data_IF_451015046559
#
_entry.id   IF_451015046559
#
_cell.length_a   1.000
_cell.length_b   1.000
_cell.length_c   1.000
_cell.angle_alpha   90.00
_cell.angle_beta   90.00
_cell.angle_gamma   90.00
#
_symmetry.space_group_name_H-M   'P 1'
#
loop_
_entity.id
_entity.type
_entity.pdbx_description
1 polymer ?
#
# COMPACT_ATOMS: atom_id res chain seq x y z
N UNK A 1 0.10 -24.58 -10.22
CA UNK A 1 0.58 -26.02 -9.01
C UNK A 1 -0.14 -25.74 -8.26
N UNK A 2 -0.72 -26.75 -7.82
CA UNK A 2 -1.94 -26.80 -6.40
C UNK A 2 -0.49 -28.12 -5.16
N UNK A 3 -0.32 -27.04 -3.98
CA UNK A 3 -0.16 -27.67 -3.38
C UNK A 3 -1.07 -28.33 -1.96
N UNK A 4 -1.26 -29.46 -2.07
CA UNK A 4 -2.53 -29.80 -1.31
C UNK A 4 -1.70 -30.20 -0.34
N UNK A 5 -2.47 -29.77 1.32
CA UNK A 5 -2.35 -29.88 2.52
C UNK A 5 -3.63 -30.47 3.41
N UNK A 6 -4.67 -30.34 2.41
CA UNK A 6 -6.04 -30.67 2.77
C UNK A 6 -6.16 -32.18 3.66
N UNK A 7 -7.25 -32.35 4.90
CA UNK A 7 -7.14 -33.70 5.69
C UNK A 7 -7.28 -34.72 4.62
N UNK A 8 -8.24 -34.99 3.74
CA UNK A 8 -8.55 -35.79 2.51
C UNK A 8 -7.34 -35.31 1.17
N UNK A 9 -6.53 -36.03 0.51
CA UNK A 9 -6.83 -35.52 -0.90
C UNK A 9 -7.38 -35.07 -2.03
N UNK A 10 -7.46 -34.29 -2.42
CA UNK A 10 -8.07 -33.50 -3.56
C UNK A 10 -7.75 -34.06 -5.14
N UNK A 11 -7.07 -34.95 -5.34
CA UNK A 11 -6.17 -35.56 -6.53
C UNK A 11 -7.19 -35.83 -7.52
N UNK A 12 -8.20 -36.96 -7.12
CA UNK A 12 -9.59 -37.09 -8.24
C UNK A 12 -10.09 -35.96 -8.54
N UNK A 13 -10.32 -35.08 -7.66
CA UNK A 13 -11.31 -33.54 -7.80
C UNK A 13 -10.47 -32.66 -9.15
N UNK A 14 -8.67 -32.32 -8.83
CA UNK A 14 -8.22 -32.28 -9.78
C UNK A 14 -7.99 -32.61 -10.61
N UNK A 15 -8.01 -33.83 -10.62
CA UNK A 15 -7.87 -34.69 -11.93
C UNK A 15 -8.92 -34.56 -13.31
N UNK A 16 -10.09 -34.74 -12.46
CA UNK A 16 -11.58 -34.04 -13.24
C UNK A 16 -11.52 -32.99 -13.54
N UNK A 17 -11.81 -31.83 -12.80
CA UNK A 17 -11.45 -30.43 -13.67
C UNK A 17 -10.28 -30.05 -14.46
N UNK A 18 -9.30 -30.52 -14.18
CA UNK A 18 -7.76 -30.42 -14.95
C UNK A 18 -8.08 -31.18 -16.95
N UNK A 19 -9.06 -32.21 -17.04
CA UNK A 19 -9.50 -32.93 -17.75
C UNK A 19 -8.21 -33.28 -18.83
N UNK A 20 -7.21 -33.61 -17.86
CA UNK A 20 -5.96 -34.07 -18.85
C UNK A 20 -5.16 -32.82 -19.24
N UNK A 21 -4.91 -31.38 -18.35
CA UNK A 21 -4.33 -30.13 -18.78
C UNK A 21 -3.16 -30.43 -17.99
N UNK A 22 -2.18 -30.48 -19.32
CA UNK A 22 -0.75 -31.00 -18.68
C UNK A 22 -0.14 -29.48 -18.20
N UNK A 23 -0.98 -28.48 -17.74
CA UNK A 23 -0.08 -27.42 -17.55
C UNK A 23 -0.59 -27.28 -15.80
N UNK A 24 -1.63 -28.34 -15.86
CA UNK A 24 -1.82 -28.17 -13.92
C UNK A 24 -1.41 -29.56 -13.58
N UNK A 25 -0.08 -28.49 -12.18
CA UNK A 25 0.51 -30.01 -11.61
C UNK A 25 -0.14 -29.86 -10.16
N UNK A 26 -0.44 -30.91 -9.40
CA UNK A 26 -0.96 -31.06 -8.30
C UNK A 26 0.26 -31.68 -7.42
N UNK A 27 0.23 -31.38 -6.65
CA UNK A 27 1.32 -31.39 -5.22
C UNK A 27 0.45 -32.28 -3.92
N UNK A 28 0.93 -32.73 -3.69
CA UNK A 28 0.33 -33.94 -2.27
C UNK A 28 1.38 -33.46 -1.20
N UNK A 29 1.03 -32.60 -0.11
CA UNK A 29 1.97 -32.32 1.00
C UNK A 29 1.63 -33.54 2.09
N UNK A 30 2.75 -34.38 2.90
CA UNK A 30 2.43 -35.21 3.53
C UNK A 30 2.21 -34.89 4.65
N UNK A 31 2.24 -33.17 4.93
CA UNK A 31 1.60 -32.78 6.41
C UNK A 31 1.06 -31.62 6.49
N UNK A 32 -0.06 -30.34 6.67
CA UNK A 32 0.31 -28.92 6.77
C UNK A 32 1.20 -28.38 7.63
N UNK A 33 1.90 -27.90 6.85
CA UNK A 33 3.35 -26.70 7.50
C UNK A 33 2.93 -25.28 7.62
N UNK A 34 1.27 -25.08 7.40
CA UNK A 34 1.14 -23.58 7.32
C UNK A 34 1.70 -23.12 6.06
N UNK A 35 0.56 -21.74 5.75
CA UNK A 35 0.41 -20.63 4.33
C UNK A 35 1.38 -20.91 3.83
N UNK A 36 3.05 -20.23 4.21
CA UNK A 36 3.89 -20.02 3.99
C UNK A 36 5.10 -20.94 4.02
N UNK A 37 4.88 -22.16 4.20
CA UNK A 37 5.53 -23.79 3.61
C UNK A 37 4.99 -24.44 2.83
N UNK A 38 3.25 -24.47 2.94
CA UNK A 38 2.71 -24.80 2.11
C UNK A 38 3.13 -24.58 0.62
N UNK A 39 3.02 -23.05 0.07
CA UNK A 39 3.43 -22.15 -0.44
C UNK A 39 4.71 -22.23 -0.99
N UNK A 40 5.66 -22.34 -0.62
CA UNK A 40 6.93 -22.49 -0.61
C UNK A 40 7.35 -23.54 -1.83
N UNK A 41 6.17 -24.74 -0.82
CA UNK A 41 6.58 -26.06 -1.77
C UNK A 41 5.89 -26.10 -2.77
N UNK A 42 5.00 -25.13 -3.52
CA UNK A 42 4.47 -24.80 -4.41
C UNK A 42 5.35 -24.31 -5.82
N UNK A 43 6.34 -23.39 -5.00
CA UNK A 43 7.04 -22.31 -5.70
C UNK A 43 8.17 -23.17 -5.81
N UNK A 44 8.65 -24.27 -5.41
CA UNK A 44 10.02 -25.05 -5.84
C UNK A 44 9.30 -25.83 -7.37
N UNK A 45 8.41 -25.89 -7.75
CA UNK A 45 7.55 -26.52 -8.97
C UNK A 45 7.52 -25.68 -10.04
N UNK A 46 7.65 -24.48 -9.64
CA UNK A 46 7.07 -23.71 -10.15
C UNK A 46 8.56 -23.30 -11.53
N UNK A 47 8.06 -22.96 -13.06
CA UNK A 47 9.34 -22.84 -13.79
C UNK A 47 9.03 -21.67 -14.44
N UNK A 48 7.92 -20.50 -14.39
CA UNK A 48 8.07 -19.58 -15.19
C UNK A 48 8.70 -18.34 -14.95
N UNK A 49 8.99 -17.48 -15.56
CA UNK A 49 9.93 -16.22 -15.28
C UNK A 49 9.05 -15.17 -14.37
N UNK A 50 7.49 -15.53 -13.91
CA UNK A 50 6.95 -14.81 -12.88
C UNK A 50 6.57 -15.91 -12.25
N UNK A 51 5.83 -15.17 -10.91
CA UNK A 51 5.01 -16.08 -10.54
C UNK A 51 3.82 -15.08 -9.86
N UNK A 52 2.57 -15.86 -9.54
CA UNK A 52 1.54 -15.44 -9.07
C UNK A 52 0.56 -15.98 -7.60
N UNK A 53 0.02 -15.46 -6.67
CA UNK A 53 -0.71 -16.27 -5.85
C UNK A 53 -2.23 -16.55 -6.57
N UNK A 54 -3.27 -16.99 -5.96
CA UNK A 54 -4.47 -17.25 -6.36
C UNK A 54 -4.83 -18.51 -5.13
N UNK A 55 -5.33 -17.58 -4.55
CA UNK A 55 -6.44 -18.41 -3.38
C UNK A 55 -7.02 -19.75 -3.71
N UNK A 56 -7.15 -20.82 -3.42
CA UNK A 56 -7.89 -21.60 -3.91
C UNK A 56 -9.38 -21.30 -3.84
N UNK A 57 -9.89 -20.25 -2.95
CA UNK A 57 -11.44 -19.85 -2.55
C UNK A 57 -11.88 -18.46 -3.46
N UNK A 58 -10.72 -18.04 -4.25
CA UNK A 58 -11.03 -16.84 -4.90
C UNK A 58 -11.13 -17.03 -6.91
N UNK A 59 -11.15 -15.81 -7.40
CA UNK A 59 -11.13 -15.96 -8.79
C UNK A 59 -10.45 -14.95 -9.88
N UNK A 60 -9.97 -15.18 -10.70
CA UNK A 60 -9.53 -14.33 -11.83
C UNK A 60 -10.48 -14.00 -12.50
N UNK A 61 -9.98 -12.86 -13.42
CA UNK A 61 -10.66 -12.15 -14.66
C UNK A 61 -10.20 -13.49 -15.48
N UNK A 62 -10.40 -13.78 -16.71
CA UNK A 62 -10.13 -14.60 -17.86
C UNK A 62 -9.30 -13.99 -18.57
N UNK A 63 -9.13 -12.49 -18.28
CA UNK A 63 -8.07 -11.68 -19.13
C UNK A 63 -6.54 -11.70 -17.97
N UNK A 64 -7.06 -12.20 -17.33
CA UNK A 64 -6.20 -11.70 -15.73
C UNK A 64 -4.55 -12.05 -16.20
N UNK A 65 -4.36 -13.39 -16.53
CA UNK A 65 -2.98 -13.36 -16.50
C UNK A 65 -2.27 -12.60 -18.10
N UNK A 66 -2.92 -12.79 -19.17
CA UNK A 66 -2.68 -12.14 -20.23
C UNK A 66 -2.53 -10.44 -20.05
N UNK A 67 -3.45 -9.73 -19.22
CA UNK A 67 -2.84 -8.48 -19.03
C UNK A 67 -2.02 -8.35 -18.30
N UNK A 68 -0.84 -9.09 -17.34
CA UNK A 68 0.45 -9.22 -16.93
C UNK A 68 1.29 -9.57 -17.47
N UNK A 69 1.04 -10.61 -18.35
CA UNK A 69 2.37 -10.88 -19.11
C UNK A 69 2.48 -10.10 -20.04
N UNK A 70 1.03 -8.65 -20.82
CA UNK A 70 1.02 -8.15 -21.94
C UNK A 70 2.28 -6.26 -20.92
N UNK A 71 1.78 -6.34 -19.69
CA UNK A 71 2.56 -5.38 -18.73
C UNK A 71 3.98 -5.42 -18.88
N UNK A 72 4.15 -6.86 -18.37
CA UNK A 72 5.90 -7.07 -18.52
C UNK A 72 6.32 -7.32 -19.82
N UNK A 73 6.13 -7.61 -21.17
CA UNK A 73 6.28 -7.32 -22.39
C UNK A 73 6.29 -5.43 -23.26
N UNK A 74 5.62 -5.16 -22.09
CA UNK A 74 5.75 -3.78 -23.10
C UNK A 74 6.79 -2.77 -21.86
N UNK A 75 7.49 -3.56 -20.82
CA UNK A 75 8.44 -3.17 -20.30
C UNK A 75 9.72 -4.15 -20.11
N UNK A 76 9.77 -4.70 -21.03
CA UNK A 76 10.96 -5.65 -21.51
C UNK A 76 12.47 -5.22 -21.78
N UNK A 77 12.38 -3.93 -20.89
CA UNK A 77 13.89 -3.29 -21.26
C UNK A 77 13.76 -2.70 -20.13
N UNK A 78 13.51 -3.21 -18.72
CA UNK A 78 13.46 -2.54 -17.72
C UNK A 78 13.08 -4.13 -16.73
N UNK A 79 13.74 -3.51 -15.46
CA UNK A 79 13.97 -4.74 -14.16
C UNK A 79 12.43 -4.87 -13.49
N UNK A 80 11.62 -5.34 -14.20
CA UNK A 80 10.14 -5.38 -13.48
C UNK A 80 10.06 -6.58 -12.34
N UNK A 81 10.06 -6.27 -11.15
CA UNK A 81 10.23 -6.88 -10.35
C UNK A 81 8.86 -7.59 -9.91
N UNK A 82 7.84 -6.33 -9.71
CA UNK A 82 6.64 -6.63 -9.42
C UNK A 82 5.68 -6.42 -9.69
N UNK A 83 4.29 -6.50 -10.03
CA UNK A 83 3.14 -6.27 -10.66
C UNK A 83 1.39 -6.24 -9.63
N UNK A 84 1.19 -5.63 -9.54
CA UNK A 84 -0.27 -5.76 -9.30
C UNK A 84 -1.33 -5.16 -10.08
N UNK A 85 -2.70 -5.82 -9.22
CA UNK A 85 -3.44 -5.06 -10.26
C UNK A 85 -5.27 -4.49 -9.38
N UNK A 86 -5.73 -3.67 -10.05
CA UNK A 86 -6.77 -3.79 -8.67
C UNK A 86 -7.77 -4.97 -8.69
N UNK A 87 -9.08 -4.72 -8.14
CA UNK A 87 -9.24 -6.03 -7.04
C UNK A 87 -10.64 -5.79 -6.60
N UNK A 88 -11.47 -6.60 -6.64
CA UNK A 88 -13.00 -6.41 -6.21
C UNK A 88 -13.44 -7.80 -5.40
N UNK A 89 -14.29 -7.57 -4.58
CA UNK A 89 -14.79 -8.93 -3.44
C UNK A 89 -16.49 -8.96 -4.70
N UNK A 90 -16.41 -10.60 -4.37
CA UNK A 90 -17.58 -10.64 -4.71
C UNK A 90 -18.39 -11.94 -3.76
N UNK A 91 -19.69 -12.31 -3.82
CA UNK A 91 -20.54 -12.99 -3.33
C UNK A 91 -19.96 -14.97 -3.17
N UNK A 92 -19.89 -15.88 -2.78
CA UNK A 92 -19.55 -17.40 -2.34
C UNK A 92 -19.59 -18.00 -4.02
N UNK A 93 -21.00 -17.76 -4.72
CA UNK A 93 -20.94 -17.92 -5.94
C UNK A 93 -20.74 -17.02 -7.13
N UNK A 94 -19.55 -16.12 -6.70
CA UNK A 94 -19.01 -15.95 -7.81
C UNK A 94 -19.97 -15.04 -9.03
N UNK A 95 -21.27 -14.87 -8.68
CA UNK A 95 -22.32 -14.26 -9.39
C UNK A 95 -22.36 -11.89 -9.28
N UNK A 96 -22.17 -11.98 -8.07
CA UNK A 96 -22.33 -10.59 -7.33
C UNK A 96 -20.95 -10.19 -7.33
N UNK A 97 -20.40 -8.62 -7.60
CA UNK A 97 -19.63 -8.35 -7.13
C UNK A 97 -20.09 -6.77 -7.04
N UNK A 98 -19.25 -6.40 -5.87
CA UNK A 98 -19.46 -5.12 -4.94
C UNK A 98 -18.90 -3.96 -3.92
N UNK A 99 -17.58 -4.66 -3.98
CA UNK A 99 -16.53 -3.57 -3.21
C UNK A 99 -15.34 -3.28 -4.08
N UNK A 100 -15.59 -2.79 -5.12
CA UNK A 100 -13.95 -2.46 -5.79
C UNK A 100 -13.02 -1.87 -5.85
N UNK A 101 -11.90 -2.10 -5.56
CA UNK A 101 -10.31 -1.82 -5.07
C UNK A 101 -10.15 -1.10 -6.29
N UNK A 102 -9.73 0.33 -6.39
CA UNK A 102 -8.68 0.62 -7.42
C UNK A 102 -8.14 1.42 -6.40
N UNK A 103 -6.52 1.24 -6.51
CA UNK A 103 -5.43 0.82 -6.04
C UNK A 103 -4.83 2.17 -6.50
N UNK A 104 -4.09 3.12 -6.22
CA UNK A 104 -2.92 3.81 -6.40
C UNK A 104 -1.46 3.04 -7.03
N UNK A 105 -1.00 3.85 -7.93
CA UNK A 105 0.42 3.50 -7.94
C UNK A 105 1.19 3.44 -7.20
N UNK A 106 2.23 2.68 -7.17
CA UNK A 106 3.57 2.21 -6.09
C UNK A 106 3.74 3.39 -5.01
N UNK A 107 3.40 2.84 -3.64
CA UNK A 107 3.51 3.90 -3.08
C UNK A 107 4.30 3.37 -1.56
N UNK A 108 4.97 3.84 -1.33
CA UNK A 108 6.34 3.01 -0.47
C UNK A 108 5.24 3.16 1.08
N UNK A 109 5.18 4.48 1.19
CA UNK A 109 4.46 4.79 2.71
C UNK A 109 3.55 4.32 2.72
N UNK A 110 2.89 4.32 1.90
CA UNK A 110 1.37 3.65 1.90
C UNK A 110 1.65 2.48 2.22
N UNK A 111 2.15 1.53 1.58
CA UNK A 111 2.68 -0.15 1.53
C UNK A 111 2.95 -0.06 2.95
N UNK A 112 3.73 1.02 3.61
CA UNK A 112 4.11 0.48 4.77
C UNK A 112 3.39 0.56 5.96
N UNK A 113 1.71 1.96 5.51
CA UNK A 113 0.64 1.40 6.50
C UNK A 113 -0.11 0.61 6.25
N UNK A 114 -0.63 0.04 4.66
CA UNK A 114 -1.11 -0.80 5.05
C UNK A 114 -0.89 -2.14 3.91
N UNK A 115 -1.00 -3.14 3.80
CA UNK A 115 -0.56 -4.04 2.63
C UNK A 115 -1.40 -3.95 1.39
N UNK A 116 -1.86 -2.78 0.86
CA UNK A 116 -2.97 -2.59 -0.27
C UNK A 116 -2.67 -2.83 -1.56
N UNK A 117 -1.56 -3.12 -1.83
CA UNK A 117 -1.36 -4.13 -2.88
C UNK A 117 -1.55 -5.44 -2.87
N UNK A 118 -1.86 -6.35 -1.82
CA UNK A 118 -2.77 -7.59 -1.53
C UNK A 118 -2.80 -8.34 -3.14
N UNK A 119 -3.94 -8.72 -3.26
CA UNK A 119 -3.72 -9.30 -4.80
C UNK A 119 -4.58 -8.62 -6.57
N UNK A 120 -4.31 -9.24 -7.08
CA UNK A 120 -3.54 -9.54 -7.68
C UNK A 120 -1.93 -9.65 -7.93
N UNK A 121 -1.03 -10.26 -7.16
CA UNK A 121 0.32 -9.91 -7.15
C UNK A 121 1.09 -10.64 -8.10
N UNK A 122 1.86 -10.26 -9.05
CA UNK A 122 2.53 -11.14 -10.27
C UNK A 122 4.19 -10.60 -9.72
N UNK A 123 5.01 -11.62 -9.31
CA UNK A 123 6.69 -11.45 -8.72
C UNK A 123 7.18 -12.14 -9.88
N UNK A 124 8.24 -11.52 -10.15
CA UNK A 124 9.23 -12.23 -10.85
C UNK A 124 10.40 -13.19 -9.63
N UNK A 125 10.28 -14.29 -10.86
CA UNK A 125 10.54 -15.96 -10.42
C UNK A 125 11.98 -15.75 -9.35
N UNK A 126 12.85 -15.14 -9.65
CA UNK A 126 14.40 -15.33 -9.39
C UNK A 126 14.10 -14.17 -7.52
N UNK A 127 13.50 -12.87 -7.91
CA UNK A 127 13.35 -12.42 -6.45
C UNK A 127 12.61 -13.21 -5.63
N UNK A 128 11.48 -13.71 -6.03
CA UNK A 128 10.40 -14.53 -5.33
C UNK A 128 11.21 -15.78 -4.54
N UNK A 129 12.00 -16.67 -5.15
CA UNK A 129 12.85 -17.58 -4.80
C UNK A 129 13.82 -17.34 -3.89
N UNK A 130 14.09 -16.01 -3.94
CA UNK A 130 15.38 -15.43 -3.41
C UNK A 130 14.86 -14.92 -1.74
N UNK A 131 13.47 -14.37 -2.24
CA UNK A 131 12.67 -14.16 -0.67
C UNK A 131 12.34 -14.88 0.19
N UNK A 132 11.19 -15.89 -0.58
CA UNK A 132 10.95 -16.83 0.09
C UNK A 132 9.62 -16.36 0.58
N UNK A 133 8.28 -17.41 1.34
CA UNK A 133 7.69 -17.10 2.16
C UNK A 133 7.86 -17.46 3.44
N UNK A 134 7.76 -16.88 4.41
CA UNK A 134 8.54 -16.90 5.99
C UNK A 134 7.47 -17.41 6.97
N UNK A 135 7.26 -18.66 7.78
CA UNK A 135 6.23 -18.85 8.40
C UNK A 135 6.08 -17.89 9.91
N UNK A 136 6.79 -17.50 9.87
CA UNK A 136 6.54 -16.62 11.22
C UNK A 136 6.12 -15.06 10.74
N UNK A 137 5.68 -14.91 9.08
CA UNK A 137 4.36 -13.63 9.05
C UNK A 137 3.24 -14.74 8.72
N UNK A 138 2.85 -15.96 8.62
CA UNK A 138 1.69 -17.00 8.30
C UNK A 138 0.35 -15.20 9.14
N UNK A 139 -0.55 -15.46 7.69
CA UNK A 139 -1.42 -14.84 8.09
C UNK A 139 -1.36 -13.48 6.94
N UNK A 140 -0.02 -12.64 7.06
CA UNK A 140 0.94 -11.81 6.14
C UNK A 140 1.87 -11.96 5.78
N UNK A 141 2.34 -13.13 5.17
CA UNK A 141 3.27 -13.93 4.31
C UNK A 141 3.22 -13.00 3.32
N UNK A 142 2.15 -12.61 2.68
CA UNK A 142 2.06 -11.66 1.49
C UNK A 142 2.73 -10.53 1.25
N UNK A 143 2.04 -10.30 2.17
CA UNK A 143 2.50 -8.35 3.11
C UNK A 143 4.31 -8.35 2.98
N UNK A 144 4.87 -9.39 3.80
CA UNK A 144 5.82 -9.57 4.26
C UNK A 144 7.07 -9.89 2.48
N UNK A 145 6.25 -10.79 1.84
CA UNK A 145 7.08 -10.55 0.25
C UNK A 145 7.28 -9.76 -0.29
N UNK A 146 5.64 -8.76 -0.55
CA UNK A 146 5.72 -7.76 -1.54
C UNK A 146 6.65 -6.54 -0.47
N UNK A 147 6.97 -6.40 0.66
CA UNK A 147 8.19 -5.58 1.38
C UNK A 147 9.66 -6.20 0.75
N UNK A 148 9.38 -7.00 1.11
CA UNK A 148 11.01 -7.98 0.53
C UNK A 148 11.76 -8.04 -0.56
N UNK A 149 10.62 -8.26 -1.69
CA UNK A 149 10.55 -7.86 -3.12
C UNK A 149 10.58 -6.46 -3.85
N UNK A 150 9.30 -6.00 -3.85
CA UNK A 150 8.89 -4.38 -4.69
C UNK A 150 9.19 -3.43 -4.16
N UNK A 151 9.10 -3.68 -2.46
CA UNK A 151 9.62 -2.50 -1.64
C UNK A 151 11.54 -2.22 -1.49
N UNK A 152 11.40 -2.78 -1.65
CA UNK A 152 13.28 -3.58 -1.95
C UNK A 152 13.89 -2.67 -3.11
N UNK A 153 12.75 -3.13 -4.37
CA UNK A 153 13.55 -2.65 -5.32
C UNK A 153 13.47 -1.69 -5.82
N UNK A 154 11.77 -0.78 -5.25
CA UNK A 154 12.22 0.68 -5.64
C UNK A 154 12.89 0.77 -4.54
N UNK A 155 13.19 0.85 -3.23
CA UNK A 155 13.73 1.76 -2.50
C UNK A 155 15.29 2.02 -3.07
N UNK A 156 15.73 0.76 -3.42
CA UNK A 156 17.17 0.46 -3.99
C UNK A 156 17.29 1.00 -5.45
N UNK A 157 16.57 1.55 -6.07
CA UNK A 157 16.67 1.79 -7.53
C UNK A 157 16.81 0.39 -8.72
N UNK A 158 16.81 -0.71 -8.12
CA UNK A 158 17.43 -1.78 -8.57
C UNK A 158 16.11 -2.65 -9.58
N UNK A 159 14.60 -1.76 -9.36
CA UNK A 159 13.75 -2.66 -10.13
C UNK A 159 12.55 -1.55 -9.61
N UNK A 160 11.46 -2.21 -10.77
CA UNK A 160 10.20 -1.73 -11.33
C UNK A 160 8.75 -2.27 -10.05
N UNK A 161 8.14 -1.51 -9.55
CA UNK A 161 6.83 -2.25 -9.15
C UNK A 161 5.88 -1.50 -10.19
N UNK A 162 4.89 -2.48 -11.17
CA UNK A 162 3.92 -1.78 -11.80
C UNK A 162 2.76 -1.88 -11.46
N UNK A 163 1.50 -0.64 -11.86
CA UNK A 163 0.32 -1.30 -11.62
C UNK A 163 -0.43 -1.26 -12.62
N UNK A 164 -1.44 -2.45 -12.84
CA UNK A 164 -2.26 -3.01 -13.70
C UNK A 164 -3.48 -2.36 -13.43
N UNK A 165 -3.93 -0.86 -14.16
CA UNK A 165 -5.31 -0.34 -13.33
C UNK A 165 -6.70 -1.39 -13.69
N UNK A 166 -7.36 -2.60 -13.87
CA UNK A 166 -8.06 -3.59 -14.30
C UNK A 166 -8.53 -3.99 -12.89
N UNK A 167 -9.23 -4.54 -12.49
CA UNK A 167 -10.22 -5.38 -11.40
C UNK A 167 -9.68 -6.62 -12.24
N UNK A 168 -8.17 -7.88 -11.39
CA UNK A 168 -7.99 -8.57 -12.31
C UNK A 168 -8.31 -9.93 -11.38
N UNK A 169 -8.64 -9.41 -10.28
CA UNK A 169 -8.90 -10.64 -9.07
C UNK A 169 -9.91 -10.24 -8.47
N UNK A 170 -11.14 -11.06 -7.89
CA UNK A 170 -12.13 -11.05 -7.04
C UNK A 170 -11.62 -11.65 -5.76
N UNK A 171 -11.71 -11.41 -4.99
CA UNK A 171 -11.65 -12.04 -3.33
C UNK A 171 -13.41 -12.60 -2.99
N UNK A 172 -13.27 -14.12 -3.15
CA UNK A 172 -14.42 -14.42 -1.99
C UNK A 172 -14.58 -14.12 -0.94
N UNK A 173 -16.13 -14.16 -0.76
CA UNK A 173 -16.43 -13.69 0.66
C UNK A 173 -17.68 -14.98 1.04
N UNK A 174 -16.90 -15.62 2.15
CA UNK A 174 -18.25 -16.36 2.40
C UNK A 174 -18.15 -16.13 3.75
N UNK A 175 -19.22 -16.89 4.14
CA UNK A 175 -20.27 -17.08 5.72
C UNK A 175 -18.64 -17.54 6.83
N UNK A 176 -18.22 -18.54 6.08
CA UNK A 176 -16.95 -18.81 7.42
C UNK A 176 -15.31 -18.39 6.51
N UNK A 177 -15.59 -17.37 5.62
CA UNK A 177 -14.40 -17.16 5.08
C UNK A 177 -13.37 -16.07 6.26
N UNK A 178 -12.11 -15.90 6.13
CA UNK A 178 -11.12 -15.09 7.41
C UNK A 178 -12.16 -13.74 6.89
N UNK A 179 -12.23 -13.17 5.98
CA UNK A 179 -13.50 -12.09 5.69
C UNK A 179 -14.69 -12.26 6.66
N UNK A 180 -15.17 -13.11 7.83
CA UNK A 180 -16.40 -12.65 8.35
C UNK A 180 -15.63 -12.89 10.39
N UNK A 181 -14.73 -13.55 10.51
CA UNK A 181 -14.22 -13.84 11.76
C UNK A 181 -12.43 -12.77 12.16
N UNK A 182 -13.43 -11.94 13.42
CA UNK A 182 -12.85 -10.88 13.96
C UNK A 182 -11.36 -11.51 14.65
N UNK A 183 -11.66 -12.70 15.16
CA UNK A 183 -10.59 -13.35 16.72
C UNK A 183 -9.52 -13.75 15.40
N UNK A 184 -9.81 -14.34 14.41
CA UNK A 184 -8.37 -14.96 13.41
C UNK A 184 -8.04 -13.68 12.40
N UNK A 185 -8.06 -12.82 12.80
CA UNK A 185 -7.18 -11.42 12.07
C UNK A 185 -6.22 -10.85 12.53
N UNK A 186 -6.32 -11.05 14.19
CA UNK A 186 -5.54 -10.30 15.15
C UNK A 186 -3.81 -10.62 14.91
N UNK A 187 -4.03 -12.30 14.42
CA UNK A 187 -2.06 -12.59 14.16
C UNK A 187 -2.05 -12.31 12.89
N UNK A 188 -2.83 -12.11 11.86
CA UNK A 188 -2.04 -11.70 10.77
C UNK A 188 -2.13 -9.99 10.77
N UNK A 189 -2.69 -9.22 11.62
CA UNK A 189 -2.57 -7.62 11.46
C UNK A 189 -1.54 -7.97 12.25
N UNK A 190 -1.07 -8.52 13.46
CA UNK A 190 0.27 -8.74 14.37
C UNK A 190 1.69 -8.88 13.29
N UNK A 191 1.18 -10.00 12.31
CA UNK A 191 2.30 -10.46 11.52
C UNK A 191 2.81 -9.54 10.63
N UNK A 192 1.61 -8.75 10.10
CA UNK A 192 1.74 -7.69 9.07
C UNK A 192 2.27 -6.52 9.98
N UNK A 193 2.00 -6.03 10.89
CA UNK A 193 3.08 -4.98 12.11
C UNK A 193 4.33 -5.01 11.69
N UNK A 194 4.95 -6.45 12.29
CA UNK A 194 5.71 -7.09 12.58
C UNK A 194 6.89 -7.11 11.25
N UNK A 195 6.12 -7.49 10.40
CA UNK A 195 7.10 -7.26 8.59
C UNK A 195 7.21 -5.83 8.26
N UNK A 196 6.22 -4.82 8.49
CA UNK A 196 7.03 -3.59 8.64
C UNK A 196 8.41 -3.59 9.21
N UNK A 197 8.00 -3.37 10.49
CA UNK A 197 9.19 -3.34 11.13
C UNK A 197 10.45 -4.26 10.97
N UNK A 198 10.51 -5.34 10.49
CA UNK A 198 11.91 -6.12 10.06
C UNK A 198 12.12 -5.33 8.57
N UNK A 199 11.33 -5.26 7.86
CA UNK A 199 11.64 -4.38 6.44
C UNK A 199 12.39 -3.13 7.39
N UNK A 200 12.02 -2.12 8.20
CA UNK A 200 12.64 -0.92 8.24
C UNK A 200 13.89 -1.17 8.69
N UNK A 201 13.81 -2.22 9.65
CA UNK A 201 15.07 -2.56 11.14
C UNK A 201 16.17 -3.00 9.52
N UNK A 202 15.83 -3.52 8.97
CA UNK A 202 16.97 -4.47 8.08
C UNK A 202 17.75 -3.21 7.33
N UNK A 203 17.03 -1.67 7.18
CA UNK A 203 17.44 -0.63 6.48
C UNK A 203 17.91 -0.14 7.33
N UNK A 204 17.98 -0.13 8.91
CA UNK A 204 18.56 0.51 9.40
C UNK A 204 17.71 1.85 9.68
N UNK A 205 16.52 1.68 9.29
CA UNK A 205 15.79 3.09 9.83
C UNK A 205 14.94 2.36 11.06
N UNK A 206 15.31 3.52 12.18
CA UNK A 206 14.64 3.54 13.13
C UNK A 206 13.16 4.16 13.26
N UNK A 207 12.54 2.91 14.20
CA UNK A 207 10.81 3.25 13.79
C UNK A 207 10.18 2.59 14.42
N UNK A 208 8.96 2.77 15.17
CA UNK A 208 7.80 1.92 16.05
C UNK A 208 7.22 2.06 15.09
N UNK A 209 6.25 0.80 14.78
CA UNK A 209 5.16 0.29 13.95
C UNK A 209 3.63 0.02 15.13
N UNK A 210 3.12 1.14 15.06
CA UNK A 210 1.68 1.13 16.22
C UNK A 210 0.54 0.62 15.30
N UNK A 211 -0.24 0.16 15.72
CA UNK A 211 -1.71 0.00 15.06
C UNK A 211 -2.17 1.14 15.36
N UNK A 212 -3.44 1.16 14.04
CA UNK A 212 -4.59 2.54 14.40
C UNK A 212 -5.59 2.17 14.52
N UNK A 213 -6.49 2.82 14.39
CA UNK A 213 -7.71 2.34 14.91
C UNK A 213 -8.47 1.34 14.42
N UNK A 214 -8.14 1.22 13.27
CA UNK A 214 -8.79 0.19 12.29
C UNK A 214 -7.80 -0.92 11.80
N UNK A 215 -7.94 -2.20 12.39
CA UNK A 215 -6.55 -3.21 12.06
C UNK A 215 -6.54 -3.20 10.69
N UNK A 216 -5.03 -4.07 11.16
CA UNK A 216 -4.16 -3.96 9.08
C UNK A 216 -3.96 -2.70 9.14
N UNK A 217 -4.32 -1.67 9.94
CA UNK A 217 -3.88 -0.30 8.89
C UNK A 217 -3.18 0.29 10.44
N UNK A 218 -1.62 0.73 9.99
CA UNK A 218 -0.17 1.08 10.88
C UNK A 218 -0.06 2.31 10.86
N UNK A 219 0.85 3.02 12.11
CA UNK A 219 1.33 4.40 12.03
C UNK A 219 2.61 3.64 12.16
N UNK A 220 3.52 4.35 11.04
CA UNK A 220 5.29 4.40 11.62
C UNK A 220 5.47 5.77 12.13
N UNK A 221 6.32 5.24 13.17
CA UNK A 221 7.01 6.62 14.25
C UNK A 221 8.11 6.47 14.25
N UNK A 222 8.58 7.25 13.17
CA UNK A 222 10.19 7.51 12.78
C UNK A 222 10.89 7.93 13.85
N UNK A 223 12.19 7.52 14.31
CA UNK A 223 12.86 8.29 15.40
C UNK A 223 14.23 9.14 14.82
N UNK A 224 14.65 9.55 15.55
CA UNK A 224 14.00 10.47 16.68
C UNK A 224 12.73 11.43 15.68
N UNK A 225 12.96 11.89 14.52
CA UNK A 225 11.95 12.00 13.62
C UNK A 225 12.10 11.78 12.18
N UNK A 226 11.06 11.71 11.36
CA UNK A 226 10.85 11.70 10.05
C UNK A 226 11.88 12.13 9.60
N UNK A 227 12.74 13.29 9.56
CA UNK A 227 13.63 13.44 8.33
C UNK A 227 15.12 12.96 9.19
N UNK A 228 14.56 13.12 10.34
CA UNK A 228 16.28 12.02 10.99
C UNK A 228 16.27 10.61 10.25
N UNK A 229 15.69 9.78 9.83
CA UNK A 229 15.20 8.33 9.52
C UNK A 229 14.80 8.48 8.21
N UNK A 230 14.34 9.14 7.59
CA UNK A 230 13.97 9.20 6.00
C UNK A 230 14.44 10.34 5.47
N UNK A 231 15.96 10.03 5.10
CA UNK A 231 16.63 11.27 3.85
C UNK A 231 15.92 11.58 2.70
N UNK A 232 15.61 10.56 2.11
CA UNK A 232 14.27 10.73 0.96
C UNK A 232 13.64 11.60 1.07
N UNK A 233 12.57 11.97 2.34
CA UNK A 233 11.81 12.83 2.44
C UNK A 233 12.17 14.25 2.76
N UNK A 234 11.86 15.22 1.91
CA UNK A 234 11.98 16.66 1.49
C UNK A 234 10.69 17.41 2.25
N UNK A 235 9.61 16.91 2.05
CA UNK A 235 8.67 17.81 2.90
C UNK A 235 7.33 17.01 4.06
N UNK A 236 6.94 17.89 4.94
CA UNK A 236 5.93 16.65 5.52
C UNK A 236 4.97 17.50 5.33
N UNK A 237 3.64 17.31 5.21
CA UNK A 237 2.34 17.76 5.19
C UNK A 237 1.61 17.03 6.24
N UNK A 238 0.55 18.07 6.93
CA UNK A 238 -0.58 17.73 7.72
C UNK A 238 -1.75 18.05 7.41
N UNK A 239 -2.97 17.37 8.09
CA UNK A 239 -4.16 17.20 8.04
C UNK A 239 -4.48 18.71 8.27
N UNK A 240 -5.38 19.44 7.75
CA UNK A 240 -6.16 20.66 8.00
C UNK A 240 -7.24 20.36 8.00
N UNK A 241 -7.93 21.34 8.85
CA UNK A 241 -9.32 21.09 9.23
C UNK A 241 -10.25 22.84 9.30
N UNK A 242 -11.37 22.52 9.01
CA UNK A 242 -12.26 23.55 10.20
C UNK A 242 -12.02 23.78 11.23
N UNK A 243 -13.32 24.51 11.70
CA UNK A 243 -13.61 24.15 13.35
C UNK A 243 -14.50 23.26 13.44
N UNK A 244 -15.10 22.88 12.06
CA UNK A 244 -16.06 22.20 12.30
C UNK A 244 -15.49 20.66 12.18
N UNK A 245 -14.48 20.49 11.79
CA UNK A 245 -13.52 18.85 11.69
C UNK A 245 -13.77 18.75 10.47
N UNK A 246 -13.71 19.98 9.45
CA UNK A 246 -13.89 19.05 7.85
C UNK A 246 -12.65 19.45 7.28
N UNK A 247 -12.37 18.28 6.90
CA UNK A 247 -11.03 18.53 5.72
C UNK A 247 -10.84 19.73 4.69
N UNK A 248 -10.12 20.57 5.29
CA UNK A 248 -9.98 21.79 3.91
C UNK A 248 -8.20 21.79 3.40
N UNK A 249 -7.78 21.15 3.61
CA UNK A 249 -6.12 21.43 3.20
C UNK A 249 -5.58 20.26 3.75
N UNK A 250 -4.69 19.74 2.98
CA UNK A 250 -3.46 18.27 3.09
C UNK A 250 -2.90 18.03 1.60
N UNK A 251 -3.48 16.72 1.08
CA UNK A 251 -2.85 16.58 -0.17
C UNK A 251 -3.72 16.86 -0.93
N UNK A 252 -2.64 16.96 -2.35
CA UNK A 252 -3.01 17.71 -3.18
C UNK A 252 -2.92 16.18 -4.29
N UNK A 253 -3.64 15.75 -4.97
CA UNK A 253 -3.44 15.18 -6.71
C UNK A 253 -2.74 16.25 -7.21
N UNK A 254 -2.24 15.54 -8.79
CA UNK A 254 -1.99 16.02 -10.16
C UNK A 254 -2.38 17.79 -10.43
N UNK A 255 -4.05 17.26 -10.38
CA UNK A 255 -4.75 18.36 -11.42
C UNK A 255 -4.65 19.31 -9.84
N UNK A 256 -3.98 19.29 -8.33
CA UNK A 256 -4.28 20.29 -7.64
C UNK A 256 -5.68 20.21 -6.45
N UNK A 257 -6.69 19.13 -6.91
CA UNK A 257 -7.70 18.75 -5.93
C UNK A 257 -7.42 18.32 -4.77
N UNK A 258 -8.22 18.68 -3.41
CA UNK A 258 -7.73 18.52 -2.20
C UNK A 258 -8.02 17.29 -1.91
N UNK A 259 -7.71 15.95 -1.93
CA UNK A 259 -7.51 14.89 -1.77
C UNK A 259 -8.55 14.89 -0.28
N UNK A 260 -9.59 13.82 0.04
CA UNK A 260 -10.47 14.10 0.80
C UNK A 260 -11.26 15.11 1.40
N UNK A 261 -11.09 16.61 0.35
CA UNK A 261 -12.13 17.32 0.60
C UNK A 261 -13.47 17.27 1.43
N UNK A 262 -13.79 18.07 2.28
CA UNK A 262 -14.73 18.17 3.18
C UNK A 262 -14.63 16.78 4.09
N UNK A 263 -14.19 15.71 4.35
CA UNK A 263 -14.18 15.08 4.96
C UNK A 263 -14.09 15.22 6.65
N UNK A 264 -15.32 14.57 7.22
CA UNK A 264 -15.81 14.98 9.03
C UNK A 264 -14.96 14.23 9.50
N UNK A 265 -14.19 14.58 10.61
CA UNK A 265 -13.82 13.95 11.88
C UNK A 265 -14.76 13.02 12.14
N UNK A 266 -13.85 11.87 12.09
CA UNK A 266 -14.20 10.77 12.56
C UNK A 266 -14.23 9.41 11.31
N UNK A 267 -14.07 10.08 10.28
CA UNK A 267 -14.31 9.48 8.82
C UNK A 267 -12.61 8.97 8.13
N UNK A 268 -12.51 7.97 7.63
CA UNK A 268 -11.14 8.06 7.33
C UNK A 268 -10.70 7.56 6.19
N UNK A 269 -11.56 8.12 5.30
CA UNK A 269 -11.59 8.02 3.69
C UNK A 269 -11.79 6.76 3.07
N UNK A 270 -12.94 6.10 3.30
CA UNK A 270 -13.68 4.98 2.63
C UNK A 270 -13.70 3.42 3.37
N UNK A 271 -13.75 2.23 2.72
CA UNK A 271 -12.85 1.34 3.20
C UNK A 271 -11.42 0.61 3.39
N UNK A 272 -10.43 1.79 2.46
CA UNK A 272 -9.23 1.64 2.34
C UNK A 272 -8.70 2.67 3.19
N UNK A 273 -8.99 2.99 4.37
CA UNK A 273 -9.28 4.00 5.35
C UNK A 273 -7.62 5.39 5.02
N UNK A 274 -7.81 5.77 4.05
CA UNK A 274 -6.65 6.43 3.26
C UNK A 274 -6.34 7.69 3.63
N UNK A 275 -7.71 8.81 4.04
CA UNK A 275 -7.31 9.81 4.71
C UNK A 275 -6.56 9.77 6.46
N UNK A 276 -6.70 8.70 6.97
CA UNK A 276 -5.56 8.09 8.23
C UNK A 276 -4.61 7.39 8.10
N UNK A 277 -3.91 7.20 7.22
CA UNK A 277 -2.86 6.25 6.83
C UNK A 277 -1.62 7.37 6.44
N UNK A 278 -0.23 7.19 6.52
CA UNK A 278 0.68 7.79 6.03
C UNK A 278 0.88 7.40 4.43
N UNK A 279 1.25 8.58 3.49
CA UNK A 279 1.74 8.22 2.74
C UNK A 279 2.28 9.16 1.97
N UNK A 280 2.99 8.81 0.41
CA UNK A 280 4.12 9.48 -0.33
C UNK A 280 2.58 10.12 -1.26
N UNK A 281 2.57 11.72 -1.10
CA UNK A 281 1.99 12.37 -1.82
C UNK A 281 2.49 13.24 -3.29
N UNK A 282 1.30 13.37 -4.19
CA UNK A 282 1.78 14.35 -5.27
C UNK A 282 1.93 15.52 -4.50
N UNK A 283 1.94 16.30 -3.97
CA UNK A 283 2.10 17.80 -3.00
C UNK A 283 0.68 17.75 -2.17
N UNK A 284 1.56 18.77 -1.02
CA UNK A 284 0.61 18.72 0.57
C UNK A 284 0.40 20.12 -0.02
N UNK A 285 0.12 21.06 1.13
CA UNK A 285 -0.34 22.24 1.96
C UNK A 285 0.40 23.18 2.45
N UNK A 286 0.63 24.21 1.85
CA UNK A 286 1.71 24.72 2.45
C UNK A 286 1.33 25.02 3.63
N UNK A 287 -0.22 25.05 4.62
CA UNK A 287 -0.58 25.10 5.60
C UNK A 287 0.07 23.88 6.74
N UNK A 288 1.01 23.96 7.63
CA UNK A 288 0.71 23.17 8.46
C UNK A 288 1.98 22.34 8.29
N UNK A 289 3.00 22.74 6.80
CA UNK A 289 4.17 22.59 6.55
C UNK A 289 5.07 22.36 7.05
N UNK A 290 5.90 21.38 7.33
CA UNK A 290 7.54 21.08 7.40
C UNK A 290 8.12 20.79 6.45
N UNK A 291 9.36 21.30 6.71
CA UNK A 291 10.41 21.05 5.29
C UNK A 291 11.80 20.75 5.57
N UNK A 292 13.36 20.50 5.32
CA UNK A 292 14.35 20.39 5.25
C UNK A 292 14.74 21.76 5.19
N UNK A 293 15.89 21.66 6.33
CA UNK A 293 16.57 23.11 6.24
C UNK A 293 17.00 23.41 4.52
N UNK A 294 17.54 22.57 3.78
CA UNK A 294 18.12 22.75 2.38
C UNK A 294 16.88 23.87 1.62
N UNK A 295 15.21 23.56 1.81
CA UNK A 295 14.45 23.98 1.27
C UNK A 295 13.64 24.89 1.29
N UNK A 296 14.18 25.80 2.37
CA UNK A 296 14.07 26.95 2.75
C UNK A 296 14.29 28.28 1.78
N UNK A 297 15.49 28.47 1.09
CA UNK A 297 15.37 29.18 -0.13
C UNK A 297 14.67 28.93 -1.02
N UNK A 298 13.87 28.15 -1.80
CA UNK A 298 13.19 27.94 -2.65
C UNK A 298 12.06 27.92 -2.22
N UNK A 299 11.45 27.56 -0.78
CA UNK A 299 10.37 27.65 -0.13
C UNK A 299 10.04 29.62 0.10
N UNK A 300 10.99 30.21 0.85
CA UNK A 300 10.99 32.04 0.56
C UNK A 300 10.68 32.16 -0.80
N UNK A 301 11.63 31.53 -2.12
CA UNK A 301 11.54 31.87 -3.42
C UNK A 301 9.76 31.90 -3.67
N UNK A 302 8.98 30.52 -3.18
CA UNK A 302 7.73 30.06 -3.52
C UNK A 302 6.85 31.20 -3.45
N UNK A 303 7.14 31.49 -1.52
CA UNK A 303 6.18 32.04 -0.52
C UNK A 303 6.50 33.28 -0.80
N UNK A 304 7.14 34.26 -1.76
CA UNK A 304 7.54 35.69 -1.59
C UNK A 304 6.69 36.44 -1.70
N UNK A 305 6.32 37.58 -1.15
CA UNK A 305 5.33 38.38 -1.44
C UNK A 305 3.95 38.58 -0.87
N UNK A 306 3.90 37.81 -0.11
CA UNK A 306 2.41 37.13 1.27
C UNK A 306 2.99 36.38 1.94
N UNK A 307 2.16 36.54 3.15
CA UNK A 307 2.10 35.38 4.48
C UNK A 307 1.46 34.21 4.29
N UNK A 308 1.53 32.73 4.18
CA UNK A 308 0.75 32.01 4.21
C UNK A 308 -0.63 32.07 4.31
N UNK A 309 -1.16 32.75 5.76
CA UNK A 309 -2.03 32.37 6.56
C UNK A 309 -2.64 33.76 5.46
N UNK A 310 -2.45 34.57 4.71
CA UNK A 310 -3.27 35.68 3.95
C UNK A 310 -3.69 35.58 2.80
N UNK A 311 -3.02 34.21 2.12
CA UNK A 311 -2.92 33.88 0.78
C UNK A 311 -4.69 33.64 0.54
N UNK A 312 -4.69 33.42 -0.70
CA UNK A 312 -6.23 32.82 -1.09
C UNK A 312 -6.51 31.30 -1.27
N UNK A 313 -7.37 31.06 -0.86
CA UNK A 313 -7.37 29.38 -1.67
C UNK A 313 -6.45 28.81 -2.98
N UNK A 314 -6.65 29.48 -4.00
CA UNK A 314 -6.23 29.82 -4.94
C UNK A 314 -4.61 29.95 -5.18
N UNK A 315 -4.41 30.89 -4.45
CA UNK A 315 -2.37 30.97 -4.31
C UNK A 315 -2.21 30.12 -3.38
N UNK A 316 -2.52 29.71 -2.39
CA UNK A 316 -2.26 28.95 -1.60
C UNK A 316 -2.02 27.57 -1.96
N UNK A 317 -2.87 26.73 -3.52
CA UNK A 317 -2.91 25.83 -3.89
C UNK A 317 -1.64 25.73 -5.43
N UNK A 318 -1.76 26.61 -5.91
CA UNK A 318 -0.75 27.45 -6.61
C UNK A 318 0.57 26.81 -5.88
N UNK A 319 0.85 28.02 -5.43
CA UNK A 319 1.92 27.80 -4.26
C UNK A 319 2.15 26.35 -3.87
N UNK A 320 1.49 25.80 -3.36
CA UNK A 320 1.57 24.40 -2.81
C UNK A 320 2.18 23.43 -4.22
N UNK A 321 1.64 23.21 -5.25
CA UNK A 321 1.78 22.50 -6.27
C UNK A 321 2.95 22.84 -6.59
N UNK A 322 3.48 24.30 -6.93
CA UNK A 322 5.08 25.19 -7.45
C UNK A 322 5.85 24.67 -6.25
N UNK A 323 5.85 24.44 -5.41
CA UNK A 323 7.06 24.24 -4.00
C UNK A 323 6.98 22.69 -4.02
N UNK A 324 6.25 21.75 -3.97
CA UNK A 324 5.88 20.58 -3.82
C UNK A 324 6.97 19.54 -5.19
N UNK A 325 5.92 20.52 -6.92
CA UNK A 325 6.70 19.91 -7.91
C UNK A 325 8.39 20.28 -7.57
N UNK A 326 8.58 21.47 -7.68
CA UNK A 326 10.25 21.63 -7.05
C UNK A 326 11.05 21.27 -6.28
N UNK A 327 10.68 21.01 -5.01
CA UNK A 327 10.74 19.84 -4.24
C UNK A 327 11.13 18.35 -4.72
N UNK A 328 10.10 17.69 -5.86
CA UNK A 328 10.01 16.54 -6.09
C UNK A 328 11.24 16.50 -6.98
N UNK A 329 11.33 17.59 -8.17
CA UNK A 329 12.38 17.72 -9.15
C UNK A 329 13.97 17.80 -8.27
N UNK A 330 14.26 17.97 -6.80
CA UNK A 330 15.49 17.68 -6.40
C UNK A 330 15.36 16.82 -5.99
N UNK A 331 14.42 15.46 -6.17
CA UNK A 331 14.75 13.80 -5.97
C UNK A 331 14.11 13.56 -4.53
N UNK A 332 13.57 14.71 -3.63
CA UNK A 332 12.72 14.09 -2.25
C UNK A 332 11.72 13.79 -2.75
N UNK A 333 10.69 13.19 -1.80
CA UNK A 333 9.48 12.49 -1.37
C UNK A 333 8.87 13.60 -0.80
N UNK A 334 7.27 13.63 -0.89
CA UNK A 334 6.73 14.88 -0.16
C UNK A 334 6.00 13.65 1.06
N UNK A 335 5.68 13.49 2.07
CA UNK A 335 5.35 12.96 2.98
C UNK A 335 3.89 13.66 3.72
N UNK A 336 2.80 12.98 3.75
CA UNK A 336 1.85 13.14 4.77
C UNK A 336 1.56 12.58 5.28
N UNK A 337 1.02 13.33 7.10
CA UNK A 337 1.06 12.46 7.84
C UNK A 337 -0.44 13.15 8.12
N UNK A 338 -1.42 12.14 8.26
CA UNK A 338 -3.05 12.36 8.47
C UNK A 338 -3.02 12.60 10.54
N UNK A 339 -1.85 12.06 11.31
CA UNK A 339 -1.58 12.57 12.73
C UNK A 339 -1.16 13.65 13.01
N UNK A 340 -0.60 14.28 12.24
CA UNK A 340 -0.57 15.69 12.41
C UNK A 340 -2.10 16.49 11.32
N UNK A 341 -1.91 17.18 12.67
CA UNK A 341 -3.65 17.84 12.72
C UNK A 341 -3.88 19.33 13.00
N UNK A 342 -3.97 20.08 12.29
CA UNK A 342 -4.21 21.47 12.33
C UNK A 342 -5.55 22.21 12.05
N UNK A 343 -6.10 23.19 12.93
CA UNK A 343 -7.78 23.61 12.83
C UNK A 343 -7.09 24.94 12.63
N UNK A 344 -7.69 25.29 11.07
CA UNK A 344 -7.82 26.70 10.75
C UNK A 344 -9.01 27.18 11.40
N UNK A 345 -8.94 28.62 11.90
CA UNK A 345 -10.00 29.63 12.38
C UNK A 345 -10.07 29.96 11.32
N UNK A 346 -11.80 30.25 11.23
CA UNK A 346 -12.10 30.82 10.14
C UNK A 346 -11.92 32.43 9.73
N UNK A 347 -12.10 33.34 10.88
CA UNK A 347 -11.95 34.65 10.71
C UNK A 347 -10.54 34.95 10.41
N UNK A 348 -9.48 34.45 11.67
CA UNK A 348 -7.99 34.98 11.28
C UNK A 348 -7.57 34.16 10.35
N UNK A 349 -7.74 33.18 9.95
CA UNK A 349 -7.16 31.97 9.12
C UNK A 349 -5.90 31.36 9.66
N UNK A 350 -5.75 31.48 11.17
CA UNK A 350 -4.69 30.96 12.08
C UNK A 350 -4.27 29.82 11.92
N UNK A 351 -3.38 28.88 12.08
CA UNK A 351 -3.56 27.12 12.49
C UNK A 351 -3.28 27.07 13.72
N UNK A 352 -4.04 26.65 14.51
CA UNK A 352 -3.73 25.94 15.49
C UNK A 352 -3.68 24.37 15.58
N UNK A 353 -2.66 23.72 16.31
CA UNK A 353 -2.34 22.70 15.95
C UNK A 353 -3.04 21.36 16.94
N UNK A 354 -4.01 20.94 17.11
CA UNK A 354 -4.89 19.62 17.81
C UNK A 354 -3.96 19.14 18.52
N UNK A 355 -4.10 19.38 19.57
CA UNK A 355 -3.59 18.50 21.22
C UNK A 355 -3.99 16.82 21.06
N UNK A 356 -3.23 16.38 21.11
CA UNK A 356 -3.43 15.09 21.03
C UNK A 356 -3.79 14.84 22.16
N UNK A 357 -5.78 14.41 22.59
CA UNK A 357 -5.47 13.61 23.63
C UNK A 357 -4.88 12.00 23.48
N UNK A 358 -3.99 12.24 24.78
CA UNK A 358 -3.45 10.76 25.31
C UNK A 358 -5.24 9.78 25.31
#
# INVERSE_FOLDING_TARGET
ILADASKEPLQHLVEEAAEGDKRVHYLRLSRNNGIAENTNAALLMASGDYACLLDHDDLLTPDALYEMAREIGAHAGEEVVLLYSDEDKCEEEGKRFFEPNRKPDFNLDYLLSNNYICHFTVIRMEELKEAGFRREYDGSQDYDVILRTGAQAEMSGKGRVLHVPKVLYHWRTSRTSTAANPASKHYAYDAGRRAVMDFLSRRNIDAKVENLAHLGFYRVLYLPDVFAARRDIGVIGAKITDSRGRLLAGMYNEAGEILFSGLKKGYSGGFQHRAAVQQDAFAVSLLGIRYRAELHALYRRVCAGKKIEEMSEEELREKSLSFCKAVRKRGYRIYWDPQEVYVRAKDSGALVKESRRE
#
